data_IF_481413270084
#
_entry.id   IF_481413270084
#
_cell.length_a   1.000
_cell.length_b   1.000
_cell.length_c   1.000
_cell.angle_alpha   90.00
_cell.angle_beta   90.00
_cell.angle_gamma   90.00
#
_symmetry.space_group_name_H-M   'P 1'
#
loop_
_entity.id
_entity.type
_entity.pdbx_description
1 polymer ?
#
# COMPACT_ATOMS: atom_id res chain seq x y z
N UNK A 1 -12.76 6.53 0.63
CA UNK A 1 -12.55 5.39 1.11
C UNK A 1 -10.78 6.69 2.27
N UNK A 2 -10.47 6.17 3.46
CA UNK A 2 -9.66 7.25 4.23
C UNK A 2 -8.26 6.39 3.90
N UNK A 3 -7.33 5.65 3.87
CA UNK A 3 -6.72 4.90 3.52
C UNK A 3 -5.82 4.56 2.24
N UNK A 4 -4.85 4.95 1.97
CA UNK A 4 -4.15 5.33 0.59
C UNK A 4 -3.37 4.39 -0.33
N UNK A 5 -3.69 2.91 0.97
CA UNK A 5 -2.85 1.68 0.40
C UNK A 5 -4.55 0.83 -0.34
N UNK A 6 -5.66 0.94 0.34
CA UNK A 6 -7.14 0.44 0.37
C UNK A 6 -7.23 1.44 -1.16
N UNK A 7 -7.38 2.48 -1.04
CA UNK A 7 -7.63 3.14 -2.31
C UNK A 7 -6.71 2.72 -3.84
N UNK A 8 -5.56 2.84 -3.22
CA UNK A 8 -4.49 2.20 -4.97
C UNK A 8 -5.47 1.16 -4.95
N UNK A 9 -5.65 -0.02 -4.63
CA UNK A 9 -6.07 -1.45 -4.65
C UNK A 9 -7.67 -1.41 -5.56
N UNK A 10 -8.03 -0.37 -4.85
CA UNK A 10 -9.42 -0.55 -4.95
C UNK A 10 -10.02 -0.02 -6.66
N UNK A 11 -8.73 0.93 -6.79
CA UNK A 11 -8.74 2.04 -8.30
C UNK A 11 -8.18 0.84 -8.98
N UNK A 12 -7.45 0.28 -8.93
CA UNK A 12 -6.29 -0.56 -9.57
C UNK A 12 -7.56 -1.60 -10.24
N UNK A 13 -7.87 -2.48 -9.59
CA UNK A 13 -8.69 -3.74 -9.90
C UNK A 13 -10.33 -2.89 -10.53
N UNK A 14 -10.76 -1.88 -10.23
CA UNK A 14 -11.90 -0.97 -11.10
C UNK A 14 -11.29 -1.08 -11.95
N UNK A 15 -9.82 -0.29 -12.34
CA UNK A 15 -9.48 -0.12 -13.69
C UNK A 15 -8.99 -1.06 -14.11
N UNK A 16 -8.46 -2.13 -13.81
CA UNK A 16 -8.29 -3.45 -14.63
C UNK A 16 -9.55 -4.15 -15.44
N UNK A 17 -11.13 -3.62 -14.49
CA UNK A 17 -12.30 -4.31 -14.93
C UNK A 17 -12.66 -3.22 -15.98
N UNK A 18 -12.31 -2.21 -16.52
CA UNK A 18 -12.54 -0.76 -17.44
C UNK A 18 -13.00 0.28 -16.40
N UNK A 19 -13.04 0.26 -15.95
CA UNK A 19 -13.24 1.85 -15.29
C UNK A 19 -12.60 2.94 -16.18
N UNK A 20 -13.15 3.94 -16.05
CA UNK A 20 -12.31 5.71 -16.58
C UNK A 20 -12.00 6.35 -15.19
N UNK A 21 -11.95 6.11 -14.33
CA UNK A 21 -11.87 6.47 -13.32
C UNK A 21 -10.45 6.96 -13.32
N UNK A 22 -9.76 8.76 -13.10
CA UNK A 22 -8.81 8.64 -12.50
C UNK A 22 -8.05 8.33 -10.97
N UNK A 23 -6.86 8.17 -10.31
CA UNK A 23 -6.59 8.50 -9.07
C UNK A 23 -5.89 9.58 -8.74
N UNK A 24 -7.11 9.97 -7.92
CA UNK A 24 -5.78 10.92 -7.31
C UNK A 24 -5.22 10.92 -5.47
N UNK A 25 -3.68 10.94 -5.21
CA UNK A 25 -3.07 10.39 -4.37
C UNK A 25 -2.16 11.66 -3.76
N UNK A 26 -1.76 11.74 -2.89
CA UNK A 26 -0.76 12.97 -2.29
C UNK A 26 0.73 12.56 -2.19
N UNK A 27 1.76 12.72 -1.77
CA UNK A 27 3.03 12.21 -1.80
C UNK A 27 2.94 10.95 -1.80
N UNK A 28 3.51 10.83 -3.22
CA UNK A 28 4.01 9.69 -3.69
C UNK A 28 5.30 8.90 -2.88
N UNK A 29 5.98 10.27 -2.54
CA UNK A 29 7.64 9.92 -1.96
C UNK A 29 7.49 9.59 -0.61
N UNK A 30 6.70 10.00 0.01
CA UNK A 30 6.41 9.37 1.31
C UNK A 30 6.32 7.81 1.82
N UNK A 31 7.61 7.51 2.64
CA UNK A 31 7.66 5.84 3.18
C UNK A 31 7.02 5.72 4.12
N UNK A 32 6.25 4.09 4.19
CA UNK A 32 5.83 4.02 5.47
C UNK A 32 6.27 1.96 5.76
N UNK A 33 5.81 1.56 6.71
CA UNK A 33 6.87 0.67 7.08
C UNK A 33 5.03 0.09 7.22
N UNK A 34 4.68 -0.94 6.10
CA UNK A 34 3.45 -1.49 5.60
C UNK A 34 3.61 -3.30 6.48
N UNK A 35 2.57 -3.67 7.23
CA UNK A 35 2.59 -5.07 7.77
C UNK A 35 1.28 -5.52 7.61
N UNK A 36 1.33 -6.31 7.42
CA UNK A 36 0.05 -7.60 7.00
C UNK A 36 -0.85 -7.71 8.52
N UNK A 37 -1.75 -7.54 8.47
CA UNK A 37 -2.67 -7.12 9.68
C UNK A 37 -3.19 -9.16 10.05
N UNK A 38 -2.92 -10.12 9.55
CA UNK A 38 -2.58 -11.44 10.00
C UNK A 38 -1.40 -11.53 10.86
N UNK A 39 -0.52 -10.58 9.98
CA UNK A 39 1.15 -11.00 11.15
C UNK A 39 0.58 -9.78 12.39
N UNK A 40 -0.08 -9.23 12.24
CA UNK A 40 -0.03 -7.79 13.74
C UNK A 40 -1.28 -8.57 14.27
N UNK A 41 -2.43 -9.10 13.98
CA UNK A 41 -3.01 -10.17 15.08
C UNK A 41 -2.45 -11.42 15.69
N UNK A 42 -1.58 -12.09 15.38
CA UNK A 42 -0.57 -13.16 15.67
C UNK A 42 0.19 -12.55 16.81
N UNK A 43 0.52 -11.12 16.17
CA UNK A 43 1.56 -10.50 17.53
C UNK A 43 0.93 -9.82 18.77
N UNK A 44 -0.22 -9.48 18.71
CA UNK A 44 -0.75 -8.84 19.65
C UNK A 44 -1.63 -10.26 20.76
N UNK A 45 -1.69 -11.55 19.80
CA UNK A 45 -1.64 -12.52 20.72
C UNK A 45 -1.02 -12.91 20.85
N UNK A 46 0.38 -13.06 20.78
CA UNK A 46 1.53 -13.03 21.54
C UNK A 46 1.80 -12.35 22.92
N UNK A 47 1.77 -10.98 22.79
CA UNK A 47 1.99 -10.14 23.59
C UNK A 47 0.90 -10.26 25.01
N UNK A 48 -0.65 -10.77 24.60
CA UNK A 48 -1.52 -11.10 25.85
C UNK A 48 -1.03 -12.52 26.52
N UNK A 49 -0.32 -13.62 25.88
CA UNK A 49 0.58 -14.97 26.51
C UNK A 49 1.47 -14.34 27.24
N UNK A 50 2.29 -12.90 27.10
CA UNK A 50 3.84 -12.83 28.63
C UNK A 50 3.23 -12.58 29.62
N UNK A 51 3.78 -13.15 30.57
CA UNK A 51 3.42 -13.18 32.04
C UNK A 51 3.87 -12.05 32.67
N UNK A 52 4.49 -10.87 32.01
CA UNK A 52 4.55 -9.58 32.46
C UNK A 52 3.97 -8.42 31.71
N UNK A 53 3.45 -7.56 31.47
CA UNK A 53 2.81 -6.56 30.96
C UNK A 53 4.46 -5.58 30.19
N UNK A 54 4.42 -5.42 28.72
CA UNK A 54 5.39 -4.92 28.01
C UNK A 54 5.13 -3.91 27.30
N UNK A 55 5.38 -2.84 27.12
CA UNK A 55 5.39 -2.10 25.49
C UNK A 55 6.01 -2.93 24.40
N UNK A 56 5.95 -3.14 23.32
CA UNK A 56 6.21 -3.41 22.16
C UNK A 56 5.81 -2.64 20.32
N UNK A 57 6.76 -2.43 19.96
CA UNK A 57 6.14 -2.15 18.44
C UNK A 57 6.36 -2.98 17.96
N UNK A 58 5.18 -3.12 16.83
CA UNK A 58 5.20 -4.01 16.16
C UNK A 58 5.05 -3.29 14.58
N UNK A 59 5.98 -4.01 14.05
CA UNK A 59 6.83 -3.14 12.38
C UNK A 59 7.57 -4.23 11.99
N UNK A 60 7.47 -4.22 10.45
CA UNK A 60 8.07 -5.24 9.30
C UNK A 60 9.33 -4.83 9.56
N UNK A 61 10.09 -3.47 9.93
CA UNK A 61 11.16 -2.95 10.04
C UNK A 61 12.06 -2.40 8.29
N UNK A 62 10.86 -2.28 7.48
CA UNK A 62 11.35 -1.80 6.08
C UNK A 62 10.36 -1.03 5.60
N UNK A 63 10.46 0.03 5.17
CA UNK A 63 9.75 0.98 4.56
C UNK A 63 9.77 1.26 2.83
N UNK A 64 8.47 1.52 2.47
CA UNK A 64 8.31 1.59 1.22
C UNK A 64 7.44 2.56 1.03
N UNK A 65 7.91 3.66 -0.38
CA UNK A 65 6.71 4.32 -1.11
C UNK A 65 5.84 4.24 -1.74
N UNK A 66 4.96 5.19 -1.36
CA UNK A 66 3.38 4.94 -2.04
C UNK A 66 3.70 4.84 -3.29
N UNK A 67 4.40 5.49 -4.08
CA UNK A 67 4.80 4.92 -5.56
C UNK A 67 4.99 3.43 -5.60
N UNK A 68 5.92 2.60 -4.74
CA UNK A 68 6.45 1.47 -4.95
C UNK A 68 5.32 0.93 -4.69
N UNK A 69 4.49 1.08 -3.97
CA UNK A 69 3.14 0.40 -3.52
C UNK A 69 2.38 -0.09 -4.97
N UNK A 70 2.54 1.84 -5.64
CA UNK A 70 1.39 1.57 -6.49
C UNK A 70 1.47 0.38 -7.52
N UNK A 71 2.93 0.53 -7.85
CA UNK A 71 4.01 0.07 -8.96
C UNK A 71 3.86 -1.46 -8.77
N UNK A 72 3.91 -2.08 -7.33
CA UNK A 72 3.70 -3.52 -7.44
C UNK A 72 2.66 -4.02 -7.14
N UNK A 73 1.70 -3.17 -7.00
CA UNK A 73 0.07 -3.33 -7.18
C UNK A 73 -0.64 -3.19 -8.56
N UNK A 74 0.21 -2.76 -9.64
CA UNK A 74 -0.29 -2.05 -10.64
C UNK A 74 0.59 -3.89 -11.53
N UNK A 75 1.61 -4.05 -11.12
CA UNK A 75 2.35 -4.97 -11.82
C UNK A 75 1.44 -6.31 -12.17
N UNK A 76 1.17 -6.43 -10.77
CA UNK A 76 0.26 -7.36 -10.12
C UNK A 76 -0.89 -7.69 -11.50
N UNK A 77 -1.30 -6.64 -11.64
CA UNK A 77 -2.56 -7.10 -12.26
C UNK A 77 -1.99 -6.74 -13.59
N UNK A 78 -0.83 -7.41 -14.52
CA UNK A 78 -0.17 -6.68 -15.46
C UNK A 78 -0.78 -5.20 -16.46
N UNK A 79 -0.65 -4.40 -15.34
CA UNK A 79 -0.85 -3.29 -16.00
C UNK A 79 0.47 -2.48 -15.47
N UNK A 80 1.20 -1.82 -16.30
CA UNK A 80 2.47 -1.18 -16.57
C UNK A 80 2.69 0.00 -16.01
N UNK A 81 2.84 1.12 -14.91
CA UNK A 81 2.21 2.45 -14.94
C UNK A 81 3.97 3.02 -15.34
N UNK A 82 4.02 4.00 -16.04
CA UNK A 82 4.82 4.92 -16.50
C UNK A 82 5.02 6.36 -15.76
N UNK A 83 5.87 7.37 -15.03
CA UNK A 83 6.14 8.24 -14.35
C UNK A 83 6.64 9.33 -15.30
N UNK A 84 5.68 10.34 -15.34
CA UNK A 84 6.41 12.21 -15.67
C UNK A 84 5.99 13.05 -14.83
N UNK A 85 6.81 13.89 -14.83
CA UNK A 85 6.85 15.25 -13.65
C UNK A 85 7.56 14.95 -12.28
N UNK A 86 7.22 15.76 -11.28
CA UNK A 86 7.71 15.43 -9.85
C UNK A 86 6.46 16.27 -8.96
N UNK A 87 6.55 15.96 -7.95
CA UNK A 87 6.30 16.58 -6.87
C UNK A 87 4.29 16.70 -7.18
N UNK A 88 3.92 18.23 -7.10
CA UNK A 88 2.42 17.99 -7.48
C UNK A 88 1.72 18.13 -8.93
N UNK A 89 2.93 17.74 -10.22
CA UNK A 89 2.47 17.75 -11.38
C UNK A 89 3.11 16.72 -11.98
N UNK A 90 3.29 15.75 -10.90
CA UNK A 90 3.93 14.18 -11.32
C UNK A 90 2.40 13.50 -11.51
N UNK A 91 2.57 12.33 -12.28
CA UNK A 91 1.68 11.86 -13.43
C UNK A 91 2.03 10.69 -13.28
N UNK A 92 0.88 9.45 -12.73
CA UNK A 92 1.08 8.34 -13.41
C UNK A 92 -0.10 7.77 -14.48
N UNK A 93 0.47 7.07 -15.37
CA UNK A 93 0.36 6.82 -16.83
C UNK A 93 0.34 5.64 -17.56
N UNK A 94 -0.41 5.38 -18.62
CA UNK A 94 -0.29 4.07 -19.24
C UNK A 94 -0.47 4.05 -20.47
N UNK A 95 0.16 3.37 -21.47
CA UNK A 95 0.31 3.33 -22.79
C UNK A 95 -0.45 2.13 -23.65
N UNK A 96 -1.76 2.39 -23.86
CA UNK A 96 -2.82 1.29 -24.11
C UNK A 96 -2.90 1.61 -26.30
N UNK A 97 -2.75 0.77 -26.98
CA UNK A 97 -2.82 1.13 -28.55
C UNK A 97 -2.33 2.38 -28.52
N UNK A 98 -1.37 2.75 -28.24
CA UNK A 98 -0.45 3.98 -29.14
C UNK A 98 -0.78 5.34 -28.27
N UNK A 99 -2.05 5.04 -27.29
CA UNK A 99 -2.58 6.17 -26.86
C UNK A 99 -1.96 5.95 -25.37
N UNK A 100 -1.84 7.89 -24.77
CA UNK A 100 -1.58 7.78 -23.15
C UNK A 100 -3.04 7.61 -22.47
N UNK A 101 -2.78 7.19 -21.56
CA UNK A 101 -4.03 7.34 -20.90
C UNK A 101 -3.64 7.65 -19.11
N UNK A 102 -4.16 8.86 -18.70
CA UNK A 102 -3.45 9.22 -17.38
C UNK A 102 -3.95 8.20 -16.02
N UNK A 103 -3.83 7.55 -15.54
CA UNK A 103 -4.34 7.16 -14.21
C UNK A 103 -4.01 7.38 -12.85
N UNK A 104 -3.00 8.24 -12.66
CA UNK A 104 -2.88 8.50 -11.04
C UNK A 104 -2.44 9.90 -11.01
N UNK A 105 -3.27 11.29 -10.59
CA UNK A 105 -2.68 12.35 -10.65
C UNK A 105 -2.53 12.56 -9.45
N UNK A 106 -1.41 13.76 -8.66
CA UNK A 106 -1.27 14.53 -7.49
C UNK A 106 -2.30 15.64 -7.02
N UNK A 107 -3.22 15.80 -6.21
CA UNK A 107 -4.31 16.23 -5.43
C UNK A 107 -3.51 17.19 -4.66
N UNK A 108 -3.72 18.37 -4.83
CA UNK A 108 -2.88 19.17 -2.88
C UNK A 108 -3.59 19.19 -1.71
N UNK A 109 -4.90 18.87 -2.51
CA UNK A 109 -5.96 18.61 -1.43
C UNK A 109 -5.33 17.76 -0.32
N UNK A 110 -4.52 16.13 -0.94
CA UNK A 110 -3.77 14.95 -0.26
C UNK A 110 -2.51 15.33 0.44
N UNK A 111 -2.11 16.09 -0.33
CA UNK A 111 -0.57 17.07 -0.36
C UNK A 111 -0.31 17.58 1.22
N UNK A 112 0.03 16.81 1.89
CA UNK A 112 0.26 17.21 3.48
C UNK A 112 1.46 18.33 3.38
N UNK A 113 1.90 19.56 3.95
CA UNK A 113 3.05 20.56 4.04
C UNK A 113 3.80 19.72 5.18
N UNK A 114 3.37 18.93 6.41
CA UNK A 114 4.60 18.32 7.28
C UNK A 114 3.90 17.10 6.95
N UNK A 115 3.80 16.35 6.13
CA UNK A 115 4.10 14.87 6.43
C UNK A 115 6.05 14.52 6.89
N UNK A 116 5.41 13.67 7.65
CA UNK A 116 6.99 12.93 7.77
C UNK A 116 7.10 11.80 6.89
N UNK A 117 8.16 12.09 5.77
CA UNK A 117 8.43 11.74 4.78
C UNK A 117 9.07 9.85 4.93
N UNK A 118 9.53 10.03 6.29
CA UNK A 118 9.81 8.33 6.58
C UNK A 118 9.80 8.11 7.93
N UNK A 119 8.79 7.12 7.74
CA UNK A 119 8.52 6.09 9.40
C UNK A 119 8.51 4.51 8.61
N UNK A 120 9.05 4.39 9.89
CA UNK A 120 10.04 2.68 9.75
C UNK A 120 10.01 2.31 11.08
N UNK A 121 9.25 1.27 11.78
CA UNK A 121 9.15 0.73 13.07
C UNK A 121 10.02 -0.25 13.50
N UNK A 122 10.70 0.03 14.69
CA UNK A 122 12.04 -0.91 15.11
C UNK A 122 11.36 -2.34 16.04
N UNK A 123 11.15 -3.32 15.55
CA UNK A 123 10.39 -4.59 16.29
C UNK A 123 11.25 -4.93 16.47
N UNK A 124 12.92 -4.79 16.84
CA UNK A 124 13.77 -5.52 17.31
C UNK A 124 13.27 -6.49 18.69
N UNK A 125 13.45 -5.29 20.11
CA UNK A 125 12.54 -6.21 21.20
C UNK A 125 11.14 -7.20 20.74
N UNK A 126 10.28 -6.36 19.66
CA UNK A 126 9.20 -7.72 19.86
C UNK A 126 10.06 -8.89 19.47
N UNK A 127 11.07 -9.01 18.38
CA UNK A 127 11.71 -9.84 17.62
C UNK A 127 11.99 -11.28 18.56
N UNK A 128 12.80 -10.31 19.35
CA UNK A 128 13.54 -11.00 20.72
C UNK A 128 12.77 -12.03 21.67
N UNK A 129 12.18 -10.90 22.55
CA UNK A 129 11.30 -11.52 23.38
C UNK A 129 9.69 -12.64 23.25
N UNK A 130 9.47 -12.28 21.94
CA UNK A 130 8.20 -12.73 21.65
C UNK A 130 8.45 -14.03 20.11
N UNK A 131 9.85 -13.73 19.69
CA UNK A 131 10.15 -14.72 18.58
C UNK A 131 9.15 -14.35 17.01
N UNK A 132 8.35 -13.58 17.54
CA UNK A 132 8.08 -12.87 16.09
C UNK A 132 8.65 -12.92 14.71
N UNK A 133 8.16 -13.44 13.56
CA UNK A 133 8.81 -13.08 12.31
C UNK A 133 7.59 -13.41 11.58
N UNK A 134 7.45 -11.63 10.83
CA UNK A 134 6.68 -11.19 10.10
C UNK A 134 6.67 -12.76 8.70
N UNK A 135 5.27 -13.12 8.24
CA UNK A 135 5.21 -14.17 7.23
C UNK A 135 5.03 -13.83 6.23
N UNK A 136 4.72 -12.57 6.20
CA UNK A 136 3.92 -11.86 4.64
C UNK A 136 5.04 -10.99 4.50
N UNK A 137 5.84 -10.64 3.12
CA UNK A 137 6.73 -9.66 2.50
C UNK A 137 5.76 -8.31 2.11
N UNK A 138 6.27 -7.16 1.77
CA UNK A 138 5.69 -6.13 1.31
C UNK A 138 4.86 -7.03 0.21
N UNK A 139 5.47 -7.44 -0.76
CA UNK A 139 5.27 -8.09 -1.91
C UNK A 139 3.64 -8.67 -1.81
N UNK A 140 3.91 -9.74 -1.42
CA UNK A 140 2.60 -10.91 -0.37
C UNK A 140 1.21 -9.64 0.27
N UNK A 141 1.44 -8.59 0.58
CA UNK A 141 0.46 -7.66 1.11
C UNK A 141 -0.12 -7.29 0.33
N UNK A 142 0.90 -6.63 -0.57
CA UNK A 142 -0.20 -5.99 -1.83
C UNK A 142 -0.82 -6.67 -2.39
N UNK A 143 -0.01 -8.01 -3.08
CA UNK A 143 -1.20 -9.21 -3.84
C UNK A 143 -2.41 -9.91 -3.36
N UNK A 144 -2.31 -9.92 -1.62
CA UNK A 144 -3.94 -10.17 -0.92
C UNK A 144 -4.40 -9.49 -0.68
N UNK A 145 -3.75 -8.11 -1.00
CA UNK A 145 -5.46 -6.59 -1.06
C UNK A 145 -5.57 -6.88 -2.20
N UNK A 146 -5.02 -6.79 -3.60
CA UNK A 146 -5.32 -6.62 -4.60
C UNK A 146 -6.29 -8.21 -4.87
N UNK A 147 -5.98 -9.47 -4.47
CA UNK A 147 -6.93 -10.35 -4.92
C UNK A 147 -8.54 -10.00 -3.99
N UNK A 148 -8.55 -9.77 -2.83
CA UNK A 148 -9.68 -9.41 -2.13
C UNK A 148 -10.40 -8.32 -2.69
N UNK A 149 -9.78 -7.34 -3.11
CA UNK A 149 -10.60 -6.04 -3.94
C UNK A 149 -10.91 -6.12 -5.56
N UNK A 150 -10.32 -7.14 -6.15
CA UNK A 150 -10.69 -7.59 -7.04
C UNK A 150 -11.98 -9.00 -6.83
N UNK A 151 -12.31 -9.83 -6.15
CA UNK A 151 -13.40 -10.53 -6.11
C UNK A 151 -14.57 -9.49 -5.98
N UNK A 152 -14.26 -8.68 -4.90
CA UNK A 152 -15.18 -7.12 -4.44
C UNK A 152 -15.86 -6.66 -5.91
N UNK A 153 -14.56 -6.31 -6.28
CA UNK A 153 -14.92 -5.20 -7.62
C UNK A 153 -15.63 -6.48 -8.76
N UNK A 154 -15.55 -7.58 -8.84
CA UNK A 154 -16.28 -8.39 -9.68
C UNK A 154 -17.82 -8.26 -9.50
N UNK A 155 -17.93 -8.89 -8.39
CA UNK A 155 -19.42 -9.03 -7.27
C UNK A 155 -19.80 -7.85 -7.89
N UNK A 156 -19.59 -6.62 -7.80
CA UNK A 156 -19.89 -5.07 -7.92
C UNK A 156 -20.76 -5.03 -9.61
N UNK A 157 -20.22 -5.66 -10.72
CA UNK A 157 -20.51 -6.02 -11.66
C UNK A 157 -21.56 -6.96 -12.30
N UNK A 158 -22.05 -7.70 -11.43
CA UNK A 158 -23.04 -8.53 -11.87
C UNK A 158 -24.15 -7.96 -10.91
#
# INVERSE_FOLDING_TARGET
ETFVTRKITRFLTRKKLGSKETLYLGNLNARRDWGHAKDYTEMQWRIMQQKKPKDYVIATGHAYSVKQFVNIAANYLDMKILWKGKGLNEIGYTINKNKKEILIKIDKKYFRPNEVEYLKGDASKALKDLKFKPKYSFKTLVEDMIDGDLLEAKKELE
#
